data_IF_294061317310
#
_entry.id   IF_294061317310
#
_cell.length_a   1.000
_cell.length_b   1.000
_cell.length_c   1.000
_cell.angle_alpha   90.00
_cell.angle_beta   90.00
_cell.angle_gamma   90.00
#
_symmetry.space_group_name_H-M   'P 1'
#
loop_
_entity.id
_entity.type
_entity.pdbx_description
1 polymer ?
#
# COMPACT_ATOMS: atom_id res chain seq x y z
N UNK A 1 15.06 20.51 1.00
CA UNK A 1 14.46 19.09 1.54
C UNK A 1 14.67 18.34 1.33
N UNK A 2 15.35 17.05 0.57
CA UNK A 2 15.40 15.98 -0.41
C UNK A 2 14.80 14.84 0.92
N UNK A 3 13.89 14.22 0.58
CA UNK A 3 13.85 12.83 1.22
C UNK A 3 14.22 11.60 0.01
N UNK A 4 14.83 11.27 0.98
CA UNK A 4 15.66 9.96 -0.13
C UNK A 4 15.18 8.86 -1.41
N UNK A 5 16.22 8.58 -1.94
CA UNK A 5 15.30 7.76 -2.99
C UNK A 5 16.29 5.97 -2.26
N UNK A 6 15.28 5.20 -1.67
CA UNK A 6 15.17 4.49 -1.23
C UNK A 6 14.76 2.92 -0.99
N UNK A 7 14.14 3.16 -2.09
CA UNK A 7 12.97 1.57 -1.93
C UNK A 7 14.21 0.26 -2.51
N UNK A 8 14.90 0.05 -1.43
CA UNK A 8 15.41 -1.48 -1.58
C UNK A 8 14.33 -1.96 -1.10
N UNK A 9 14.87 -3.30 -2.03
CA UNK A 9 13.84 -4.88 -1.92
C UNK A 9 14.36 -5.22 -0.51
N UNK A 10 13.19 -4.42 0.29
CA UNK A 10 13.94 -5.13 1.69
C UNK A 10 13.43 -4.17 2.99
N UNK A 11 12.89 -3.00 2.45
CA UNK A 11 12.39 -2.06 3.92
C UNK A 11 11.31 -2.27 3.90
N UNK A 12 10.69 -2.49 5.32
CA UNK A 12 9.41 -3.05 5.53
C UNK A 12 8.53 -1.26 5.59
N UNK A 13 7.72 -1.00 4.60
CA UNK A 13 7.16 -0.12 4.56
C UNK A 13 6.44 0.69 6.01
N UNK A 14 6.76 1.86 6.76
CA UNK A 14 6.85 1.89 7.66
C UNK A 14 5.50 3.28 7.72
N UNK A 15 5.32 3.87 6.39
CA UNK A 15 5.15 4.83 6.49
C UNK A 15 3.84 5.19 5.31
N UNK A 16 2.88 6.18 4.78
CA UNK A 16 2.36 6.27 3.81
C UNK A 16 3.45 6.73 2.78
N UNK A 17 3.97 7.18 2.44
CA UNK A 17 5.40 7.67 2.09
C UNK A 17 6.03 6.56 0.73
N UNK A 18 6.08 5.91 2.22
CA UNK A 18 7.12 4.75 1.91
C UNK A 18 6.08 4.12 0.54
N UNK A 19 5.12 3.76 1.28
CA UNK A 19 3.91 2.79 0.26
C UNK A 19 3.92 3.77 -1.15
N UNK A 20 4.26 4.97 -1.28
CA UNK A 20 3.43 5.69 -2.88
C UNK A 20 5.02 5.49 -3.43
N UNK A 21 6.20 5.07 -3.25
CA UNK A 21 7.01 5.02 -3.73
C UNK A 21 7.02 4.37 -5.29
N UNK A 22 7.19 3.49 -6.38
CA UNK A 22 7.47 2.88 -7.36
C UNK A 22 6.13 3.37 -8.47
N UNK A 23 5.61 2.32 -8.40
CA UNK A 23 4.24 2.02 -9.22
C UNK A 23 3.31 3.15 -8.58
N UNK A 24 2.93 3.37 -7.29
CA UNK A 24 1.72 4.08 -6.85
C UNK A 24 2.06 5.89 -6.80
N UNK A 25 3.42 6.23 -7.34
CA UNK A 25 3.86 7.35 -7.41
C UNK A 25 3.22 7.86 -8.24
N UNK A 26 2.78 9.30 -8.08
CA UNK A 26 1.61 10.18 -8.86
C UNK A 26 0.28 9.52 -9.50
N UNK A 27 0.13 8.67 -8.55
CA UNK A 27 -0.94 8.44 -8.75
C UNK A 27 -2.32 8.75 -7.81
N UNK A 28 -3.01 8.81 -8.34
CA UNK A 28 -4.39 9.87 -7.59
C UNK A 28 -5.48 8.95 -7.10
N UNK A 29 -5.84 8.41 -5.78
CA UNK A 29 -6.53 7.33 -5.37
C UNK A 29 -7.76 7.84 -5.04
N UNK A 30 -8.84 7.34 -4.95
CA UNK A 30 -10.29 7.95 -4.83
C UNK A 30 -10.26 8.09 -3.37
N UNK A 31 -9.66 6.51 -2.38
CA UNK A 31 -10.03 6.38 -0.72
C UNK A 31 -8.89 6.26 -0.67
N UNK A 32 -8.87 6.26 0.38
CA UNK A 32 -7.85 5.28 1.25
C UNK A 32 -7.76 4.12 1.20
N UNK A 33 -9.10 3.40 1.09
CA UNK A 33 -9.02 1.99 0.88
C UNK A 33 -8.39 1.38 -0.32
N UNK A 34 -8.59 2.48 -1.23
CA UNK A 34 -7.96 1.68 -2.92
C UNK A 34 -6.60 1.98 -2.70
N UNK A 35 -6.23 3.22 -2.19
CA UNK A 35 -4.65 2.86 -2.03
C UNK A 35 -4.00 1.92 -1.14
N UNK A 36 -4.28 1.34 -0.19
CA UNK A 36 -4.10 0.38 0.58
C UNK A 36 -4.19 -1.15 -0.21
N UNK A 37 -5.28 -1.23 -1.15
CA UNK A 37 -5.35 -2.21 -2.18
C UNK A 37 -4.39 -2.30 -3.34
N UNK A 38 -3.81 -1.29 -3.80
CA UNK A 38 -2.99 -0.64 -4.25
C UNK A 38 -1.61 -0.84 -3.95
N UNK A 39 -1.28 -0.96 -2.85
CA UNK A 39 -0.41 -0.95 -2.20
C UNK A 39 0.48 -2.42 -2.05
N UNK A 40 -1.01 -3.41 -1.89
CA UNK A 40 -1.04 -4.80 -2.29
C UNK A 40 -0.54 -5.42 -3.29
N UNK A 41 -1.59 -5.36 -4.10
CA UNK A 41 -1.51 -5.76 -5.27
C UNK A 41 -0.85 -5.30 -6.38
N UNK A 42 -0.25 -4.00 -6.32
CA UNK A 42 0.65 -3.32 -7.50
C UNK A 42 2.02 -3.35 -6.61
N UNK A 43 1.68 -2.53 -5.23
CA UNK A 43 3.43 -2.71 -4.72
C UNK A 43 3.44 -3.77 -4.52
N UNK A 44 3.45 -4.94 -4.31
CA UNK A 44 3.62 -6.16 -4.41
C UNK A 44 4.19 -6.29 -2.62
N UNK A 45 3.70 -5.56 -1.75
CA UNK A 45 3.55 -5.32 -0.31
C UNK A 45 2.79 -6.30 0.53
N UNK A 46 3.71 -6.49 1.59
CA UNK A 46 2.83 -7.89 2.51
C UNK A 46 1.64 -7.07 3.22
N UNK A 47 0.65 -8.08 3.12
CA UNK A 47 -0.76 -7.34 3.89
C UNK A 47 -0.20 -6.97 5.37
N UNK A 48 0.13 -7.59 6.22
CA UNK A 48 0.79 -7.27 7.57
C UNK A 48 1.06 -6.43 7.58
N UNK A 49 2.14 -5.58 6.47
CA UNK A 49 2.73 -4.17 7.17
C UNK A 49 2.37 -3.09 6.21
N UNK A 50 1.07 -3.36 5.39
CA UNK A 50 -0.11 -1.82 5.07
C UNK A 50 -0.61 -2.31 6.08
N UNK A 51 -1.43 -2.93 6.63
CA UNK A 51 -2.46 -3.16 7.59
C UNK A 51 -1.86 -2.38 8.76
N UNK A 52 -0.33 -2.31 8.99
CA UNK A 52 0.26 -1.79 10.26
C UNK A 52 -0.30 -0.12 10.08
N UNK A 53 0.59 0.14 8.56
CA UNK A 53 0.51 1.22 8.34
C UNK A 53 -0.55 2.15 8.56
N UNK A 54 -1.44 1.40 8.14
CA UNK A 54 -3.29 2.11 7.73
C UNK A 54 -3.75 1.93 9.50
N UNK A 55 -2.97 0.90 10.23
CA UNK A 55 -3.35 1.01 11.35
C UNK A 55 -4.92 0.34 11.34
N UNK A 56 -4.94 -1.08 10.36
CA UNK A 56 -6.20 -1.23 10.23
C UNK A 56 -6.18 -2.59 10.55
N UNK A 57 -6.88 -3.58 11.26
CA UNK A 57 -7.13 -4.85 11.24
C UNK A 57 -6.00 -6.24 9.54
N UNK A 58 -5.45 -7.03 9.75
CA UNK A 58 -5.38 -7.46 8.52
C UNK A 58 -6.29 -8.09 7.69
N UNK A 59 -6.75 -9.07 8.27
CA UNK A 59 -8.61 -9.77 8.07
C UNK A 59 -9.33 -8.30 7.33
N UNK A 60 -9.46 -7.15 7.39
CA UNK A 60 -9.72 -6.20 7.12
C UNK A 60 -9.39 -5.50 5.98
N UNK A 61 -8.18 -5.41 5.91
CA UNK A 61 -7.67 -5.34 4.28
C UNK A 61 -7.31 -6.40 3.35
N UNK A 62 -7.43 -7.55 3.68
CA UNK A 62 -7.30 -8.68 3.48
C UNK A 62 -8.70 -8.80 2.27
N UNK A 63 -9.88 -8.47 3.40
CA UNK A 63 -11.65 -8.46 2.87
C UNK A 63 -11.33 -7.15 1.60
N UNK A 64 -10.98 -5.93 1.73
CA UNK A 64 -11.03 -5.20 1.01
C UNK A 64 -10.28 -5.26 -0.35
N UNK A 65 -8.78 -5.89 -0.41
CA UNK A 65 -8.14 -6.61 -1.61
C UNK A 65 -9.26 -7.60 -2.57
N UNK A 66 -9.98 -8.57 -1.57
CA UNK A 66 -10.87 -9.52 -2.36
C UNK A 66 -12.32 -8.56 -2.82
N UNK A 67 -12.55 -7.49 -2.30
CA UNK A 67 -13.69 -6.80 -2.32
C UNK A 67 -13.23 -5.96 -3.91
N UNK A 68 -11.90 -5.62 -4.04
CA UNK A 68 -11.22 -4.79 -4.90
C UNK A 68 -11.23 -5.66 -6.28
N UNK A 69 -10.29 -6.61 -6.09
CA UNK A 69 -9.62 -7.41 -6.49
C UNK A 69 -10.84 -8.20 -7.73
N UNK A 70 -11.81 -8.68 -7.38
CA UNK A 70 -13.03 -9.19 -7.71
C UNK A 70 -13.82 -8.36 -8.61
N UNK A 71 -13.29 -6.95 -8.65
CA UNK A 71 -14.02 -6.13 -9.48
C UNK A 71 -13.28 -6.29 -11.19
N UNK A 72 -13.37 -7.34 -11.59
CA UNK A 72 -12.55 -7.61 -13.17
C UNK A 72 -13.95 -8.04 -13.86
#
# INVERSE_FOLDING_TARGET
MFVAPGAGPGVVPRTFADLRTGALEGRNFRSLQEFAVASVVEGHHSIPDVARVFRVPPWRLEQWVRETGHAV
#
